data_IF_429761576660
#
_entry.id   IF_429761576660
#
_cell.length_a   1.000
_cell.length_b   1.000
_cell.length_c   1.000
_cell.angle_alpha   90.00
_cell.angle_beta   90.00
_cell.angle_gamma   90.00
#
_symmetry.space_group_name_H-M   'P 1'
#
loop_
_entity.id
_entity.type
_entity.pdbx_description
1 polymer ?
#
# COMPACT_ATOMS: atom_id res chain seq x y z
N UNK A 1 -13.13 -26.68 6.78
CA UNK A 1 -14.55 -26.58 6.46
C UNK A 1 -15.19 -26.25 5.42
N UNK A 2 -15.89 -26.91 4.47
CA UNK A 2 -16.06 -26.35 3.23
C UNK A 2 -17.08 -25.11 2.86
N UNK A 3 -17.72 -24.52 4.14
CA UNK A 3 -18.79 -24.01 4.67
C UNK A 3 -17.55 -22.34 4.26
N UNK A 4 -16.67 -21.83 5.25
CA UNK A 4 -15.70 -20.96 4.43
C UNK A 4 -15.13 -20.58 3.11
N UNK A 5 -15.25 -21.83 2.15
CA UNK A 5 -14.85 -21.26 0.78
C UNK A 5 -16.05 -20.72 0.67
N UNK A 6 -17.02 -21.40 0.51
CA UNK A 6 -18.46 -20.59 -0.01
C UNK A 6 -18.46 -19.57 0.05
N UNK A 7 -18.81 -19.19 1.60
CA UNK A 7 -18.57 -17.62 1.83
C UNK A 7 -18.01 -16.19 0.85
N UNK A 8 -16.46 -16.86 0.91
CA UNK A 8 -15.40 -16.48 0.63
C UNK A 8 -15.50 -16.15 -1.14
N UNK A 9 -15.88 -17.28 -1.66
CA UNK A 9 -16.10 -16.81 -3.31
C UNK A 9 -17.40 -16.40 -3.69
N UNK A 10 -18.19 -16.23 -2.64
CA UNK A 10 -19.97 -15.59 -2.55
C UNK A 10 -19.26 -13.86 -2.39
N UNK A 11 -18.15 -13.65 -1.25
CA UNK A 11 -17.95 -12.03 -0.83
C UNK A 11 -17.44 -11.78 -2.10
N UNK A 12 -16.15 -12.56 -3.11
CA UNK A 12 -15.91 -12.30 -4.10
C UNK A 12 -16.30 -12.07 -5.27
N UNK A 13 -17.21 -13.05 -5.66
CA UNK A 13 -18.37 -12.96 -6.68
C UNK A 13 -19.20 -11.78 -6.35
N UNK A 14 -19.49 -11.39 -5.50
CA UNK A 14 -20.36 -10.13 -5.09
C UNK A 14 -19.51 -9.08 -5.22
N UNK A 15 -18.00 -8.97 -5.02
CA UNK A 15 -17.08 -7.38 -5.49
C UNK A 15 -16.70 -7.83 -6.40
N UNK A 16 -16.80 -8.69 -7.17
CA UNK A 16 -17.00 -9.04 -9.09
C UNK A 16 -18.07 -8.26 -9.40
N UNK A 17 -19.10 -8.83 -9.19
CA UNK A 17 -20.60 -8.55 -9.52
C UNK A 17 -20.95 -6.66 -9.29
N UNK A 18 -19.95 -6.23 -8.36
CA UNK A 18 -19.95 -4.38 -8.36
C UNK A 18 -19.11 -4.35 -8.93
N UNK A 19 -17.79 -4.83 -9.06
CA UNK A 19 -16.80 -3.96 -9.71
C UNK A 19 -17.07 -4.05 -12.04
N UNK A 20 -17.79 -5.42 -11.89
CA UNK A 20 -18.84 -5.55 -13.01
C UNK A 20 -19.90 -4.53 -13.79
N UNK A 21 -20.38 -3.85 -12.84
CA UNK A 21 -21.42 -2.68 -12.88
C UNK A 21 -21.04 -1.70 -13.54
N UNK A 22 -20.44 -0.96 -12.79
CA UNK A 22 -19.49 -0.09 -13.57
C UNK A 22 -18.40 -0.28 -14.62
N UNK A 23 -18.16 0.82 -15.31
CA UNK A 23 -17.06 0.24 -16.32
C UNK A 23 -15.48 0.40 -16.08
N UNK A 24 -15.45 -0.23 -14.97
CA UNK A 24 -13.80 -0.56 -14.30
C UNK A 24 -13.70 -1.96 -14.66
N UNK A 25 -13.57 -2.22 -16.10
CA UNK A 25 -13.07 -3.42 -16.87
C UNK A 25 -12.05 -3.85 -16.43
N UNK A 26 -11.28 -2.33 -16.84
CA UNK A 26 -9.85 -2.07 -16.54
C UNK A 26 -8.92 -2.82 -15.46
N UNK A 27 -9.74 -2.05 -14.33
CA UNK A 27 -9.60 -2.61 -12.99
C UNK A 27 -9.49 -3.99 -12.32
N UNK A 28 -10.54 -4.95 -13.09
CA UNK A 28 -10.71 -5.68 -12.75
C UNK A 28 -9.68 -6.64 -13.61
N UNK A 29 -10.13 -6.16 -14.61
CA UNK A 29 -8.31 -6.75 -15.69
C UNK A 29 -7.21 -6.75 -15.31
N UNK A 30 -6.77 -5.97 -14.36
CA UNK A 30 -5.40 -5.81 -13.64
C UNK A 30 -5.27 -6.36 -12.69
N UNK A 31 -6.18 -6.96 -11.86
CA UNK A 31 -6.61 -7.61 -10.74
C UNK A 31 -6.08 -9.05 -10.92
N UNK A 32 -6.90 -9.55 -12.06
CA UNK A 32 -6.91 -10.96 -12.56
C UNK A 32 -5.30 -10.85 -13.43
N UNK A 33 -4.62 -10.36 -14.03
CA UNK A 33 -3.65 -10.23 -14.68
C UNK A 33 -2.28 -9.82 -13.56
N UNK A 34 -2.67 -9.47 -12.69
CA UNK A 34 -1.48 -9.35 -11.33
C UNK A 34 -1.66 -10.53 -10.40
N UNK A 35 -2.59 -11.57 -10.52
CA UNK A 35 -2.94 -12.93 -9.90
C UNK A 35 -1.79 -13.62 -11.06
N UNK A 36 -2.18 -13.63 -12.21
CA UNK A 36 -1.77 -14.70 -13.17
C UNK A 36 -0.30 -14.50 -13.88
N UNK A 37 0.26 -13.47 -13.46
CA UNK A 37 1.52 -13.14 -13.82
C UNK A 37 2.25 -13.76 -12.04
N UNK A 38 2.23 -13.52 -10.86
CA UNK A 38 2.44 -14.36 -9.94
C UNK A 38 2.16 -15.87 -9.55
N UNK A 39 1.08 -16.33 -10.47
CA UNK A 39 1.06 -17.39 -11.22
C UNK A 39 2.24 -18.31 -11.84
N UNK A 40 2.33 -17.42 -13.06
CA UNK A 40 3.00 -17.44 -13.91
C UNK A 40 4.75 -18.36 -13.75
N UNK A 41 4.73 -17.06 -13.16
CA UNK A 41 6.34 -16.94 -12.26
C UNK A 41 6.70 -17.57 -10.91
N UNK A 42 5.14 -18.52 -10.51
CA UNK A 42 5.70 -19.54 -9.03
C UNK A 42 6.60 -21.05 -10.03
N UNK A 43 7.15 -20.77 -9.10
CA UNK A 43 8.31 -22.29 -9.35
C UNK A 43 7.39 -23.22 -9.01
N UNK A 44 6.83 -23.30 -7.90
CA UNK A 44 5.40 -24.29 -7.57
C UNK A 44 4.32 -24.06 -7.69
N UNK A 45 3.71 -24.49 -8.79
CA UNK A 45 2.37 -23.95 -9.09
C UNK A 45 1.20 -25.07 -8.51
N UNK A 46 1.68 -26.37 -8.04
CA UNK A 46 0.79 -27.03 -7.26
C UNK A 46 1.20 -26.73 -5.75
N UNK A 47 1.99 -26.31 -5.18
CA UNK A 47 1.87 -25.70 -3.94
C UNK A 47 1.29 -24.15 -3.41
N UNK A 48 0.46 -23.47 -4.30
CA UNK A 48 -0.52 -22.47 -4.15
C UNK A 48 -1.51 -22.91 -3.61
N UNK A 49 -1.39 -22.32 -2.25
CA UNK A 49 -2.53 -22.39 -1.12
C UNK A 49 -4.00 -21.31 -1.82
N UNK A 50 -4.14 -21.62 -2.39
CA UNK A 50 -5.64 -20.79 -3.05
C UNK A 50 -6.20 -19.49 -1.33
N UNK A 51 -6.40 -20.10 -0.22
CA UNK A 51 -7.31 -19.51 0.45
C UNK A 51 -6.37 -18.61 1.06
N UNK A 52 -5.16 -18.37 1.32
CA UNK A 52 -4.41 -17.20 1.55
C UNK A 52 -4.60 -16.18 0.14
N UNK A 53 -4.23 -16.64 -0.82
CA UNK A 53 -4.30 -15.34 -1.86
C UNK A 53 -5.84 -14.72 -2.50
N UNK A 54 -6.98 -15.43 -1.95
CA UNK A 54 -8.57 -15.09 -1.62
C UNK A 54 -8.93 -14.43 -0.63
N UNK A 55 -8.43 -14.02 0.57
CA UNK A 55 -8.42 -14.11 1.75
C UNK A 55 -7.39 -12.64 1.82
N UNK A 56 -6.57 -12.51 1.03
CA UNK A 56 -5.79 -11.62 0.66
C UNK A 56 -6.55 -10.22 -0.12
N UNK A 57 -6.86 -10.73 -1.44
CA UNK A 57 -7.98 -9.90 -1.90
C UNK A 57 -9.11 -9.64 -1.86
N UNK A 58 -9.97 -10.47 -0.31
CA UNK A 58 -10.93 -9.97 0.35
C UNK A 58 -10.48 -8.86 0.85
N UNK A 59 -9.18 -9.04 1.78
CA UNK A 59 -8.91 -7.92 2.63
C UNK A 59 -8.61 -6.17 2.39
N UNK A 60 -7.58 -6.64 1.12
CA UNK A 60 -7.11 -5.60 0.03
C UNK A 60 -8.54 -4.85 0.09
N UNK A 61 -9.37 -5.43 -0.61
CA UNK A 61 -11.04 -4.66 -1.32
C UNK A 61 -11.99 -4.24 -0.27
N UNK A 62 -11.66 -4.92 0.99
CA UNK A 62 -12.25 -4.19 2.34
C UNK A 62 -11.52 -3.46 3.06
N UNK A 63 -9.87 -3.10 2.65
CA UNK A 63 -9.54 -2.12 3.52
C UNK A 63 -9.22 -0.73 2.13
N UNK A 64 -9.50 -0.91 0.69
CA UNK A 64 -9.41 -0.24 -0.01
C UNK A 64 -11.00 0.40 -0.23
N UNK A 65 -12.05 0.30 0.13
CA UNK A 65 -13.58 0.32 0.21
C UNK A 65 -13.55 1.06 2.00
N UNK A 66 -12.92 0.49 2.60
CA UNK A 66 -13.52 1.31 4.21
C UNK A 66 -12.61 2.67 4.23
N UNK A 67 -10.93 2.93 3.32
CA UNK A 67 -10.42 4.33 3.51
C UNK A 67 -10.75 4.94 2.89
N UNK A 68 -11.08 4.40 1.29
CA UNK A 68 -12.26 5.12 0.26
C UNK A 68 -13.70 5.67 0.19
N UNK A 69 -14.27 4.65 0.67
CA UNK A 69 -15.50 5.37 0.74
C UNK A 69 -16.06 5.62 2.10
N UNK A 70 -15.38 5.87 2.89
CA UNK A 70 -16.37 5.98 4.58
C UNK A 70 -15.45 6.82 4.84
N UNK A 71 -16.31 8.31 5.28
CA UNK A 71 -15.80 9.32 6.23
C UNK A 71 -14.77 9.44 7.10
N UNK A 72 -14.92 8.39 7.96
CA UNK A 72 -14.12 8.08 9.18
C UNK A 72 -12.72 6.83 8.45
N UNK A 73 -12.60 6.26 7.56
CA UNK A 73 -11.40 5.95 6.50
C UNK A 73 -11.03 6.95 6.04
N UNK A 74 -11.49 8.08 5.63
CA UNK A 74 -11.08 9.08 4.68
C UNK A 74 -10.12 10.37 6.10
N UNK A 75 -10.67 10.79 7.02
CA UNK A 75 -10.58 11.39 7.91
C UNK A 75 -9.03 11.16 8.32
N UNK A 76 -9.49 9.17 9.02
CA UNK A 76 -8.04 8.84 9.76
C UNK A 76 -6.93 8.74 8.67
N UNK A 77 -6.87 8.65 7.46
CA UNK A 77 -6.12 8.28 6.50
C UNK A 77 -5.43 10.01 6.32
N UNK A 78 -6.43 10.78 6.58
CA UNK A 78 -5.78 12.42 5.70
C UNK A 78 -4.96 12.86 7.57
N UNK A 79 -5.48 12.96 8.45
CA UNK A 79 -4.68 12.64 9.49
C UNK A 79 -3.18 12.18 9.38
N UNK A 80 -3.37 10.68 9.43
CA UNK A 80 -1.94 10.06 8.81
C UNK A 80 -1.13 10.56 7.42
N UNK A 81 -1.52 11.01 6.93
CA UNK A 81 -1.00 11.84 5.98
C UNK A 81 -0.60 13.22 6.01
N UNK A 82 -1.05 13.72 6.84
CA UNK A 82 -0.58 15.25 7.41
C UNK A 82 0.32 14.77 8.36
N UNK A 83 0.16 14.02 9.22
CA UNK A 83 1.45 13.84 10.10
C UNK A 83 2.79 13.07 9.32
N UNK A 84 2.78 12.40 8.15
CA UNK A 84 3.47 11.92 7.23
C UNK A 84 4.16 13.07 6.43
N UNK A 85 3.48 14.51 6.11
CA UNK A 85 3.78 15.13 5.32
C UNK A 85 4.53 16.09 6.41
N UNK A 86 4.12 16.34 7.74
CA UNK A 86 4.93 17.36 8.75
C UNK A 86 6.26 16.60 9.31
N UNK A 87 6.24 15.07 9.56
CA UNK A 87 7.31 14.33 9.56
C UNK A 87 8.43 14.62 7.99
N UNK A 88 8.32 14.61 7.09
CA UNK A 88 9.07 15.01 5.85
C UNK A 88 9.13 16.21 6.03
N UNK A 89 8.29 16.91 6.34
CA UNK A 89 9.15 18.94 6.94
C UNK A 89 10.16 18.84 7.78
N UNK A 90 10.06 18.07 8.77
CA UNK A 90 11.08 18.55 9.47
C UNK A 90 12.41 17.65 8.95
N UNK A 91 12.59 16.23 8.32
CA UNK A 91 13.54 15.68 7.65
C UNK A 91 14.19 16.99 6.50
N UNK A 92 13.36 17.35 6.12
CA UNK A 92 14.04 18.32 5.05
C UNK A 92 14.79 19.59 5.34
N UNK A 93 13.90 20.25 6.75
CA UNK A 93 14.97 20.91 7.22
C UNK A 93 16.38 20.47 8.15
N UNK A 94 16.38 19.60 8.43
CA UNK A 94 17.44 18.30 8.81
C UNK A 94 18.44 18.42 7.23
N UNK A 95 17.79 18.15 6.40
CA UNK A 95 18.91 17.90 4.88
C UNK A 95 19.36 19.02 4.29
N UNK A 96 18.50 20.51 4.80
CA UNK A 96 19.00 21.58 4.49
C UNK A 96 20.35 21.95 5.23
N UNK A 97 19.83 21.90 6.33
CA UNK A 97 21.19 22.09 7.56
C UNK A 97 22.57 21.41 6.90
N UNK A 98 22.51 20.23 7.18
CA UNK A 98 23.69 19.16 6.46
C UNK A 98 23.76 19.50 5.04
N UNK A 99 23.18 19.62 4.14
CA UNK A 99 23.77 19.97 3.08
C UNK A 99 23.46 20.80 1.75
N UNK A 100 23.16 22.48 3.02
CA UNK A 100 23.60 23.45 2.45
C UNK A 100 22.46 23.93 1.22
N UNK A 101 22.03 25.38 1.48
CA UNK A 101 20.85 25.62 0.18
C UNK A 101 21.32 25.65 -1.21
N UNK A 102 22.57 26.05 -1.47
CA UNK A 102 23.39 26.42 -2.35
C UNK A 102 23.75 24.50 -3.53
N UNK A 103 23.25 23.61 -2.75
CA UNK A 103 23.57 22.41 -3.45
C UNK A 103 22.63 22.51 -4.65
N UNK A 104 22.34 23.07 -5.30
CA UNK A 104 21.23 23.71 -6.22
C UNK A 104 21.80 23.14 -7.75
N UNK A 105 22.93 22.29 -7.37
CA UNK A 105 23.65 21.54 -8.85
C UNK A 105 22.98 20.44 -8.98
N UNK A 106 23.35 19.54 -10.07
CA UNK A 106 23.29 17.86 -10.43
C UNK A 106 22.82 16.87 -9.36
N UNK A 107 22.60 17.52 -7.88
CA UNK A 107 22.27 16.49 -7.12
C UNK A 107 20.88 16.56 -6.34
N UNK A 108 19.92 17.54 -6.86
CA UNK A 108 18.66 18.29 -6.46
C UNK A 108 17.83 16.64 -5.93
N UNK A 109 17.54 15.76 -6.49
CA UNK A 109 17.04 14.41 -5.79
C UNK A 109 17.17 13.56 -4.52
N UNK A 110 18.90 13.92 -4.45
CA UNK A 110 19.57 13.30 -3.58
C UNK A 110 19.77 14.38 -2.29
N UNK A 111 19.62 15.61 -2.27
CA UNK A 111 19.35 16.61 -1.23
C UNK A 111 18.11 16.51 -0.58
N UNK A 112 17.07 16.13 -1.28
CA UNK A 112 15.20 16.34 -1.46
C UNK A 112 15.11 14.70 -0.19
N UNK A 113 15.42 13.55 -0.93
CA UNK A 113 14.82 12.40 -1.25
C UNK A 113 15.95 11.48 0.33
N UNK A 114 17.07 11.54 0.10
CA UNK A 114 17.86 11.13 1.24
C UNK A 114 17.51 11.22 2.35
N UNK A 115 17.75 12.38 3.13
CA UNK A 115 17.24 13.24 4.55
C UNK A 115 16.37 12.07 4.55
N UNK A 116 14.99 11.96 4.11
CA UNK A 116 13.66 11.61 4.48
C UNK A 116 13.95 10.10 4.33
N UNK A 117 14.78 9.55 4.03
CA UNK A 117 14.69 8.29 3.99
C UNK A 117 15.45 7.49 5.13
N UNK A 118 16.84 8.60 5.41
CA UNK A 118 17.75 8.20 6.44
C UNK A 118 17.10 8.39 8.25
N UNK A 119 16.22 9.77 7.93
CA UNK A 119 14.92 10.21 8.98
C UNK A 119 14.21 9.05 9.34
N UNK A 120 13.52 8.31 8.43
CA UNK A 120 12.13 7.63 8.49
C UNK A 120 13.07 6.28 9.15
N UNK A 121 14.60 6.13 8.78
CA UNK A 121 15.15 4.26 9.23
C UNK A 121 15.60 4.82 10.48
N UNK A 122 16.23 6.49 10.93
CA UNK A 122 16.67 6.12 12.25
C UNK A 122 15.82 6.29 13.06
N UNK A 123 14.39 6.82 12.63
CA UNK A 123 12.82 7.07 13.95
C UNK A 123 12.46 5.85 13.87
N UNK A 124 12.59 4.80 12.84
CA UNK A 124 12.05 3.11 12.61
C UNK A 124 12.89 2.18 13.78
N UNK A 125 13.95 3.17 13.82
CA UNK A 125 15.40 2.02 14.60
C UNK A 125 15.07 1.94 15.69
N UNK A 126 15.01 3.74 16.42
CA UNK A 126 14.25 4.13 17.80
C UNK A 126 13.58 3.42 18.28
N UNK A 127 12.09 3.52 17.79
CA UNK A 127 10.62 3.00 17.81
C UNK A 127 11.50 1.11 18.31
N UNK A 128 11.80 0.78 17.32
CA UNK A 128 12.13 -0.69 17.26
C UNK A 128 12.92 -1.07 18.73
N UNK A 129 13.77 0.05 19.57
CA UNK A 129 14.34 0.08 20.28
C UNK A 129 13.64 0.22 22.15
N UNK A 130 12.66 1.29 21.47
CA UNK A 130 12.21 1.79 22.26
C UNK A 130 10.69 0.72 23.08
N UNK A 131 10.21 -0.39 21.94
CA UNK A 131 9.06 -0.72 21.98
C UNK A 131 9.83 -2.83 21.72
#
# INVERSE_FOLDING_TARGET
SSLNLIFLCIFFALVLFKALHDNTLISLLGLVLGVLLCYIFSHNRAGISWRPVLYGMVLQYVFAYFILQTDAGLAVFSAVGDAAQTFMAYSQVGGDFVFSKDAAGIAFIAVRVLPSIIFFSTVSSILFHVG
#
